data_IF_886002769609
#
_entry.id   IF_886002769609
#
_cell.length_a   1.000
_cell.length_b   1.000
_cell.length_c   1.000
_cell.angle_alpha   90.00
_cell.angle_beta   90.00
_cell.angle_gamma   90.00
#
_symmetry.space_group_name_H-M   'P 1'
#
loop_
_entity.id
_entity.type
_entity.pdbx_description
1 polymer ?
#
# COMPACT_ATOMS: atom_id res chain seq x y z
N UNK A 1 39.78 26.02 -24.51
CA UNK A 1 38.66 25.11 -24.68
C UNK A 1 37.69 26.10 -24.14
N UNK A 2 36.51 26.49 -24.85
CA UNK A 2 35.45 26.91 -24.34
C UNK A 2 34.52 26.66 -24.55
N UNK A 3 34.18 26.00 -22.97
CA UNK A 3 33.13 25.21 -22.71
C UNK A 3 31.95 25.95 -23.24
N UNK A 4 31.01 26.07 -24.24
CA UNK A 4 29.69 26.50 -24.56
C UNK A 4 29.11 25.47 -23.67
N UNK A 5 28.06 26.21 -22.39
CA UNK A 5 26.99 26.01 -21.36
C UNK A 5 25.70 26.38 -22.45
N UNK A 6 25.23 25.09 -22.84
CA UNK A 6 23.94 25.96 -23.64
C UNK A 6 22.96 26.15 -22.67
N UNK A 7 22.80 27.89 -23.27
CA UNK A 7 21.45 28.36 -21.73
C UNK A 7 20.59 27.54 -22.45
N UNK A 8 20.28 27.57 -21.11
CA UNK A 8 18.74 26.60 -20.88
C UNK A 8 17.78 27.73 -21.39
N UNK A 9 16.56 27.27 -22.28
CA UNK A 9 15.72 28.46 -22.84
C UNK A 9 14.64 28.90 -21.47
N UNK A 10 14.46 29.43 -20.79
CA UNK A 10 13.80 29.79 -19.80
C UNK A 10 12.43 29.18 -20.32
N UNK A 11 11.55 28.46 -19.84
CA UNK A 11 10.48 27.90 -20.51
C UNK A 11 9.73 28.87 -19.72
N UNK A 12 8.65 29.40 -20.25
CA UNK A 12 7.60 29.82 -19.38
C UNK A 12 6.94 29.37 -18.54
N UNK A 13 6.97 29.61 -17.20
CA UNK A 13 6.02 28.41 -15.97
C UNK A 13 4.49 29.32 -16.05
N UNK A 14 3.61 28.52 -16.11
CA UNK A 14 2.74 28.85 -16.04
C UNK A 14 1.83 29.01 -14.03
N UNK A 15 1.65 30.32 -14.12
CA UNK A 15 1.60 30.37 -12.85
C UNK A 15 0.19 29.38 -11.86
N UNK A 16 -0.68 29.18 -12.98
CA UNK A 16 -2.06 28.31 -12.61
C UNK A 16 -1.51 27.10 -13.07
N UNK A 17 -0.92 26.60 -13.19
CA UNK A 17 -0.40 24.95 -13.54
C UNK A 17 -0.53 24.25 -11.65
N UNK A 18 -1.38 23.02 -11.82
CA UNK A 18 -1.63 22.36 -10.47
C UNK A 18 0.06 21.73 -9.80
N UNK A 19 0.28 22.55 -8.45
CA UNK A 19 1.65 22.19 -7.89
C UNK A 19 1.64 20.55 -7.92
N UNK A 20 3.18 20.41 -8.07
CA UNK A 20 3.78 19.10 -8.37
C UNK A 20 3.06 18.03 -7.02
N UNK A 21 3.10 17.08 -7.12
CA UNK A 21 2.68 16.27 -6.03
C UNK A 21 3.63 16.01 -4.97
N UNK A 22 3.17 15.87 -3.50
CA UNK A 22 4.70 15.69 -2.43
C UNK A 22 4.66 13.92 -2.42
N UNK A 23 5.52 13.69 -2.42
CA UNK A 23 6.59 12.30 -2.32
C UNK A 23 6.07 11.72 -0.27
N UNK A 24 6.20 10.93 0.07
CA UNK A 24 6.18 9.94 1.08
C UNK A 24 6.76 10.80 2.42
N UNK A 25 8.49 11.44 1.89
CA UNK A 25 9.36 11.59 2.34
C UNK A 25 8.78 13.50 3.04
N UNK A 26 8.40 14.06 1.74
CA UNK A 26 8.32 15.48 1.75
C UNK A 26 6.81 15.89 2.59
N UNK A 27 6.01 14.62 2.48
CA UNK A 27 5.10 15.00 3.92
C UNK A 27 5.29 14.44 5.23
N UNK A 28 6.52 13.74 5.31
CA UNK A 28 6.78 13.61 6.53
C UNK A 28 7.64 15.11 6.86
N UNK A 29 8.82 15.28 6.16
CA UNK A 29 9.18 16.48 6.14
C UNK A 29 8.70 17.68 6.87
N UNK A 30 7.33 17.91 6.18
CA UNK A 30 6.79 18.92 6.29
C UNK A 30 6.10 18.85 7.83
N UNK A 31 5.29 17.66 8.19
CA UNK A 31 4.89 17.07 9.40
C UNK A 31 5.96 16.90 10.57
N UNK A 32 7.44 16.59 10.49
CA UNK A 32 8.16 16.86 11.41
C UNK A 32 8.75 18.29 11.56
N UNK A 33 8.52 19.01 10.76
CA UNK A 33 8.80 20.14 10.85
C UNK A 33 7.72 21.15 11.48
N UNK A 34 6.64 20.98 11.43
CA UNK A 34 5.94 21.86 11.80
C UNK A 34 5.82 21.19 13.66
N UNK A 35 5.73 20.08 13.85
CA UNK A 35 6.27 19.23 14.96
C UNK A 35 7.16 19.71 15.93
N UNK A 36 8.61 20.04 15.24
CA UNK A 36 9.54 20.85 15.73
C UNK A 36 9.10 22.76 16.44
N UNK A 37 8.62 23.15 15.45
CA UNK A 37 8.43 24.47 15.28
C UNK A 37 7.52 24.64 16.25
N UNK A 38 6.31 23.64 17.19
CA UNK A 38 5.47 23.67 17.93
C UNK A 38 6.25 23.31 18.82
N UNK A 39 7.15 22.63 19.25
CA UNK A 39 7.87 22.07 20.56
C UNK A 39 9.26 23.26 20.87
N UNK A 40 9.57 24.01 19.91
CA UNK A 40 10.72 25.12 20.09
C UNK A 40 9.54 26.44 19.41
N UNK A 41 9.11 26.82 20.00
CA UNK A 41 8.80 28.20 19.36
C UNK A 41 9.63 29.82 19.72
N UNK A 42 10.33 30.04 18.90
CA UNK A 42 10.86 31.67 19.05
C UNK A 42 12.27 30.93 18.83
N UNK A 43 13.26 30.24 18.40
CA UNK A 43 13.95 29.70 18.48
C UNK A 43 14.40 29.98 16.55
N UNK A 44 15.47 30.53 16.21
CA UNK A 44 16.04 31.16 15.20
C UNK A 44 16.40 29.56 14.76
N UNK A 45 15.88 27.96 14.36
CA UNK A 45 16.72 27.32 14.09
C UNK A 45 17.15 26.98 12.94
N UNK A 46 18.59 26.52 12.44
CA UNK A 46 19.61 26.23 11.68
C UNK A 46 18.75 24.90 10.69
N UNK A 47 18.31 25.64 9.36
CA UNK A 47 17.85 25.02 8.59
C UNK A 47 18.06 23.23 8.22
N UNK A 48 19.35 23.91 8.42
CA UNK A 48 20.47 22.64 8.05
C UNK A 48 20.80 21.23 9.06
N UNK A 49 20.44 22.04 10.01
CA UNK A 49 20.56 20.72 11.42
C UNK A 49 19.20 20.36 11.64
N UNK A 50 18.35 21.00 11.39
CA UNK A 50 16.53 20.37 11.11
C UNK A 50 16.28 19.61 10.15
N UNK A 51 16.64 19.31 8.75
CA UNK A 51 17.23 18.63 7.93
C UNK A 51 17.77 17.65 8.15
N UNK A 52 18.73 17.33 8.70
CA UNK A 52 19.67 16.34 9.03
C UNK A 52 19.02 15.33 10.23
N UNK A 53 18.23 16.08 11.01
CA UNK A 53 17.19 15.22 11.95
C UNK A 53 16.32 14.65 11.29
N UNK A 54 15.48 15.01 10.52
CA UNK A 54 14.62 14.88 9.48
C UNK A 54 15.01 13.64 8.61
N UNK A 55 15.97 13.87 8.31
CA UNK A 55 16.89 12.60 7.72
C UNK A 55 16.95 11.37 8.51
N UNK A 56 17.69 11.58 9.74
CA UNK A 56 17.96 10.74 10.43
C UNK A 56 16.80 10.02 11.01
N UNK A 57 15.28 10.96 11.13
CA UNK A 57 14.70 9.88 11.69
C UNK A 57 13.59 9.16 11.04
N UNK A 58 13.46 10.01 9.55
CA UNK A 58 12.89 8.92 8.55
C UNK A 58 13.62 7.58 8.28
N UNK A 59 14.89 7.57 8.39
CA UNK A 59 15.95 6.46 7.88
C UNK A 59 15.51 5.48 9.29
N UNK A 60 14.88 5.83 10.45
CA UNK A 60 14.53 5.40 11.55
C UNK A 60 13.11 4.52 11.73
N UNK A 61 12.32 5.10 11.01
CA UNK A 61 11.22 4.63 10.88
C UNK A 61 11.04 3.35 10.37
N UNK A 62 10.02 2.40 11.30
CA UNK A 62 9.29 1.22 10.30
C UNK A 62 8.40 1.76 8.98
N UNK A 63 8.42 0.54 8.74
CA UNK A 63 7.43 0.52 6.97
C UNK A 63 6.14 1.16 7.40
N UNK A 64 5.57 0.16 8.65
CA UNK A 64 3.98 0.56 9.68
C UNK A 64 3.77 2.05 9.79
N UNK A 65 5.27 2.29 9.98
CA UNK A 65 5.06 4.00 10.59
C UNK A 65 5.22 4.88 9.45
N UNK A 66 5.70 4.58 8.70
CA UNK A 66 5.90 5.60 7.26
C UNK A 66 4.44 5.49 6.31
N UNK A 67 3.84 3.99 6.49
CA UNK A 67 2.29 3.80 5.62
C UNK A 67 1.65 4.84 5.82
N UNK A 68 1.21 5.75 6.70
CA UNK A 68 0.22 6.64 6.96
C UNK A 68 0.75 8.11 5.65
N UNK A 69 2.40 7.94 5.93
CA UNK A 69 3.21 9.08 4.82
C UNK A 69 3.14 8.99 3.21
N UNK A 70 2.88 7.46 3.11
CA UNK A 70 2.97 6.34 1.35
C UNK A 70 1.32 6.59 1.15
N UNK A 71 0.56 6.61 2.12
CA UNK A 71 -1.09 6.41 1.67
C UNK A 71 -1.44 8.36 1.51
N UNK A 72 -0.74 9.07 2.31
CA UNK A 72 -0.71 10.32 2.16
C UNK A 72 -0.52 11.14 0.15
N UNK A 73 1.06 10.44 0.48
CA UNK A 73 1.31 10.74 -0.55
C UNK A 73 0.91 9.88 -2.21
N UNK A 74 0.16 8.89 -2.17
CA UNK A 74 -0.57 7.80 -3.01
C UNK A 74 -1.73 8.90 -3.23
N UNK A 75 -2.11 9.59 -2.39
CA UNK A 75 -3.72 10.46 -2.86
C UNK A 75 -2.98 12.02 -3.16
N UNK A 76 -2.13 11.95 -2.70
CA UNK A 76 -1.84 13.82 -3.48
C UNK A 76 -1.46 13.31 -5.32
N UNK A 77 -0.76 12.29 -5.15
CA UNK A 77 -0.48 11.44 -6.43
C UNK A 77 -1.88 12.09 -7.31
N UNK A 78 -2.46 11.36 -6.69
CA UNK A 78 -4.07 11.26 -7.68
C UNK A 78 -4.50 12.02 -8.12
N UNK A 79 -4.76 13.00 -6.44
CA UNK A 79 -5.30 14.61 -6.87
C UNK A 79 -4.52 15.38 -8.08
N UNK A 80 -3.33 15.74 -8.01
CA UNK A 80 -2.22 15.91 -9.09
C UNK A 80 -2.72 15.08 -10.23
N UNK A 81 -2.78 14.44 -10.67
CA UNK A 81 -3.27 13.78 -11.80
C UNK A 81 -4.91 14.18 -12.30
N UNK A 82 -5.52 13.80 -11.61
CA UNK A 82 -7.07 14.68 -11.69
C UNK A 82 -7.02 16.39 -12.36
N UNK A 83 -6.64 17.27 -11.51
CA UNK A 83 -6.17 18.74 -11.02
C UNK A 83 -5.45 18.94 -12.47
N UNK A 84 -4.47 18.12 -13.00
CA UNK A 84 -4.27 18.24 -14.18
C UNK A 84 -4.68 17.93 -15.65
N UNK A 85 -5.61 16.88 -15.50
CA UNK A 85 -6.33 16.50 -16.38
C UNK A 85 -7.64 18.16 -16.80
N UNK A 86 -8.22 18.52 -15.52
CA UNK A 86 -8.84 19.84 -16.00
C UNK A 86 -8.13 20.58 -15.93
N UNK A 87 -7.07 20.99 -15.92
CA UNK A 87 -5.86 22.04 -15.63
C UNK A 87 -5.89 22.07 -17.49
N UNK A 88 -5.44 20.86 -17.73
CA UNK A 88 -5.18 20.86 -19.25
C UNK A 88 -6.81 21.19 -20.44
N UNK A 89 -7.67 20.60 -20.18
CA UNK A 89 -8.75 21.01 -20.38
C UNK A 89 -9.08 22.75 -20.31
N UNK A 90 -8.27 23.38 -19.40
CA UNK A 90 -9.08 25.17 -19.57
C UNK A 90 -8.39 25.78 -20.19
N UNK A 91 -9.43 26.70 -20.46
CA UNK A 91 -9.21 28.32 -21.41
C UNK A 91 -7.35 28.74 -20.54
N UNK A 92 -7.66 28.77 -19.22
CA UNK A 92 -6.15 28.95 -18.82
C UNK A 92 -5.01 28.50 -19.36
N UNK A 93 -4.60 26.95 -19.69
CA UNK A 93 -3.65 26.44 -20.59
C UNK A 93 -4.08 26.93 -21.61
N UNK A 94 -5.00 26.96 -22.56
CA UNK A 94 -4.72 27.16 -23.45
C UNK A 94 -4.20 28.45 -24.04
N UNK A 95 -4.51 29.24 -23.20
CA UNK A 95 -3.88 30.69 -23.46
C UNK A 95 -2.43 31.16 -23.20
N UNK A 96 -1.86 29.72 -22.17
CA UNK A 96 -0.56 29.69 -21.66
C UNK A 96 0.21 29.40 -22.98
N UNK A 97 -0.72 27.99 -23.83
CA UNK A 97 -0.10 27.38 -24.75
C UNK A 97 0.55 28.06 -26.47
N UNK A 98 -0.57 29.09 -26.57
CA UNK A 98 -0.62 30.51 -27.35
C UNK A 98 0.41 31.12 -27.06
N UNK A 99 0.64 31.55 -25.73
CA UNK A 99 1.55 32.60 -25.57
C UNK A 99 2.91 31.78 -25.91
N UNK A 100 3.01 30.60 -25.27
CA UNK A 100 4.24 29.84 -25.40
C UNK A 100 4.67 30.12 -27.24
N UNK A 101 3.67 29.55 -28.36
CA UNK A 101 3.86 29.52 -29.56
C UNK A 101 3.63 31.02 -29.83
N UNK A 102 3.85 31.91 -29.45
CA UNK A 102 3.59 33.27 -30.09
C UNK A 102 5.57 33.69 -29.59
N UNK A 103 5.90 33.31 -28.87
CA UNK A 103 7.42 33.30 -28.45
C UNK A 103 8.41 32.58 -29.71
N UNK A 104 7.65 31.64 -30.27
CA UNK A 104 8.92 30.88 -31.29
C UNK A 104 9.52 31.76 -32.33
N UNK A 105 10.67 32.02 -32.78
CA UNK A 105 10.72 32.71 -33.60
C UNK A 105 9.84 32.31 -35.21
N UNK A 106 9.94 33.32 -35.75
CA UNK A 106 9.12 33.33 -37.41
C UNK A 106 10.31 33.01 -38.30
N UNK A 107 10.37 31.66 -38.22
CA UNK A 107 11.70 30.93 -39.48
C UNK A 107 10.98 30.45 -39.89
N UNK A 108 11.35 31.30 -41.47
CA UNK A 108 10.67 30.69 -42.61
C UNK A 108 10.70 29.81 -43.17
N UNK A 109 9.66 28.65 -43.56
CA UNK A 109 9.53 27.29 -44.18
C UNK A 109 10.91 27.37 -45.25
N UNK A 110 11.62 25.58 -44.63
CA UNK A 110 12.72 25.68 -46.13
C UNK A 110 14.14 26.72 -45.63
N UNK A 111 13.88 27.79 -44.75
CA UNK A 111 14.99 28.62 -44.48
C UNK A 111 16.05 27.48 -43.82
N UNK A 112 17.48 27.91 -44.20
CA UNK A 112 18.58 27.20 -43.32
C UNK A 112 18.46 27.09 -41.62
N UNK A 113 18.08 27.70 -40.73
CA UNK A 113 17.90 28.08 -39.56
C UNK A 113 16.62 26.81 -39.83
N UNK A 114 15.60 26.87 -40.80
CA UNK A 114 14.57 25.71 -40.62
C UNK A 114 14.70 24.52 -40.41
N UNK A 115 15.67 24.19 -41.43
CA UNK A 115 15.93 22.95 -41.76
C UNK A 115 16.89 22.34 -40.74
N UNK A 116 17.73 23.13 -39.91
CA UNK A 116 18.69 22.96 -38.97
C UNK A 116 17.62 22.91 -37.98
N UNK A 117 16.86 23.36 -37.74
CA UNK A 117 16.08 23.39 -36.04
C UNK A 117 15.49 21.93 -36.56
N UNK A 118 14.79 21.48 -37.60
CA UNK A 118 14.26 20.55 -37.75
C UNK A 118 14.76 18.90 -37.57
N UNK A 119 16.39 19.46 -38.07
CA UNK A 119 17.33 18.43 -38.19
C UNK A 119 17.46 17.72 -36.49
N UNK A 120 18.08 19.21 -35.70
CA UNK A 120 18.32 19.12 -34.21
C UNK A 120 16.74 18.17 -33.26
N UNK A 121 15.47 18.81 -33.73
CA UNK A 121 14.16 18.07 -32.96
C UNK A 121 14.26 16.69 -33.41
N UNK A 122 14.87 16.36 -34.42
CA UNK A 122 14.96 15.12 -35.12
C UNK A 122 15.64 14.14 -34.41
N UNK A 123 16.61 14.70 -34.28
CA UNK A 123 17.79 14.05 -33.27
C UNK A 123 17.72 14.01 -31.96
N UNK A 124 16.93 14.86 -31.13
CA UNK A 124 16.40 15.39 -30.39
C UNK A 124 15.49 14.21 -29.36
N UNK A 125 14.21 14.14 -30.58
CA UNK A 125 13.10 12.94 -30.53
C UNK A 125 13.59 11.59 -30.94
N UNK A 126 14.21 11.24 -31.57
CA UNK A 126 15.31 9.92 -31.68
C UNK A 126 15.91 9.37 -30.44
N UNK A 127 16.37 10.68 -29.74
CA UNK A 127 17.29 10.27 -28.33
C UNK A 127 16.11 10.08 -27.21
N UNK A 128 15.07 10.74 -27.47
CA UNK A 128 14.42 10.44 -26.43
C UNK A 128 13.57 9.46 -26.35
N UNK A 129 12.86 8.57 -27.65
CA UNK A 129 12.65 7.37 -27.92
C UNK A 129 13.13 6.31 -27.58
N UNK A 130 15.00 6.26 -27.69
CA UNK A 130 16.24 5.30 -27.30
C UNK A 130 15.46 5.41 -26.04
N UNK A 131 15.82 6.77 -24.85
CA UNK A 131 15.35 6.93 -23.39
C UNK A 131 13.95 6.35 -22.88
N UNK A 132 13.29 6.10 -23.73
CA UNK A 132 11.33 5.36 -23.45
C UNK A 132 11.82 4.28 -23.31
N UNK A 133 12.22 3.64 -24.58
CA UNK A 133 12.80 1.97 -24.78
C UNK A 133 13.50 1.77 -23.64
N UNK A 134 14.67 2.11 -23.30
CA UNK A 134 15.43 1.61 -21.87
C UNK A 134 15.12 1.94 -20.84
N UNK A 135 13.98 2.61 -20.37
CA UNK A 135 12.79 3.00 -19.69
C UNK A 135 12.28 1.85 -19.23
N UNK A 136 11.36 1.54 -20.63
CA UNK A 136 10.38 0.67 -20.60
C UNK A 136 11.24 -0.65 -20.19
N UNK A 137 12.47 -0.89 -20.98
CA UNK A 137 12.97 -2.28 -20.63
C UNK A 137 13.51 -2.25 -19.29
N UNK A 138 13.80 -1.32 -18.75
CA UNK A 138 14.00 -1.76 -17.03
C UNK A 138 12.87 -2.00 -15.91
N UNK A 139 11.51 -0.94 -16.66
CA UNK A 139 10.21 -1.45 -15.69
C UNK A 139 9.40 -2.71 -15.98
N UNK A 140 10.10 -3.27 -17.09
CA UNK A 140 9.08 -4.50 -17.56
C UNK A 140 9.40 -5.98 -16.56
N UNK A 141 10.69 -5.98 -16.27
CA UNK A 141 11.04 -7.22 -15.23
C UNK A 141 10.83 -7.01 -13.76
N UNK A 142 10.41 -5.58 -13.58
CA UNK A 142 9.40 -5.03 -12.21
C UNK A 142 8.45 -5.58 -12.39
N UNK A 143 7.93 -4.82 -13.36
CA UNK A 143 6.24 -5.21 -13.39
C UNK A 143 6.34 -6.93 -13.59
N UNK A 144 6.65 -7.90 -14.20
CA UNK A 144 6.67 -9.07 -14.17
C UNK A 144 6.82 -9.41 -12.33
N UNK A 145 8.15 -9.43 -11.75
CA UNK A 145 8.60 -9.73 -10.32
C UNK A 145 7.04 -9.57 -9.65
N UNK A 146 6.34 -8.01 -9.30
CA UNK A 146 5.48 -7.88 -8.88
C UNK A 146 4.36 -8.50 -9.48
N UNK A 147 3.67 -9.10 -10.40
CA UNK A 147 3.01 -9.95 -11.14
C UNK A 147 3.42 -11.21 -10.27
N UNK A 148 4.41 -11.64 -10.26
CA UNK A 148 5.02 -13.07 -9.62
C UNK A 148 4.62 -13.36 -8.27
N UNK A 149 4.96 -11.92 -7.57
CA UNK A 149 4.68 -12.09 -6.23
C UNK A 149 3.66 -12.21 -5.61
N UNK A 150 2.70 -11.50 -6.55
CA UNK A 150 0.79 -11.80 -6.21
C UNK A 150 0.72 -12.94 -6.34
N UNK A 151 0.83 -13.44 -7.09
CA UNK A 151 0.24 -14.91 -7.59
C UNK A 151 1.03 -15.87 -6.38
N UNK A 152 1.91 -15.93 -6.19
CA UNK A 152 2.54 -15.98 -4.82
C UNK A 152 1.94 -16.18 -3.75
N UNK A 153 1.29 -15.11 -3.43
CA UNK A 153 0.60 -14.60 -2.24
C UNK A 153 -1.06 -15.22 -2.42
N UNK A 154 -1.49 -14.68 -3.61
CA UNK A 154 -2.58 -15.51 -3.65
C UNK A 154 -2.96 -16.92 -3.21
N UNK A 155 -1.95 -17.07 -4.08
CA UNK A 155 -1.23 -19.27 -3.64
C UNK A 155 -1.33 -19.55 -1.73
N UNK A 156 -0.43 -18.85 -1.09
CA UNK A 156 -0.38 -18.65 0.09
C UNK A 156 -1.27 -18.76 1.28
N UNK A 157 -2.34 -17.63 0.59
CA UNK A 157 -3.37 -16.99 1.21
C UNK A 157 -4.79 -18.38 0.96
N UNK A 158 -4.61 -19.11 -0.19
CA UNK A 158 -5.38 -20.34 -0.30
C UNK A 158 -5.24 -21.13 0.47
N UNK A 159 -3.95 -21.66 0.18
CA UNK A 159 -3.45 -22.76 1.18
C UNK A 159 -3.26 -22.26 2.51
N UNK A 160 -2.99 -21.82 3.14
CA UNK A 160 -3.83 -21.32 4.28
C UNK A 160 -4.86 -21.17 5.11
N UNK A 161 -5.90 -20.94 4.38
CA UNK A 161 -7.54 -20.82 4.24
C UNK A 161 -7.67 -22.61 4.07
N UNK A 162 -6.98 -23.14 3.32
CA UNK A 162 -7.34 -24.41 3.14
C UNK A 162 -7.03 -25.09 4.62
N UNK A 163 -5.67 -25.04 5.00
CA UNK A 163 -5.32 -25.49 6.11
C UNK A 163 -6.57 -25.38 7.16
N UNK A 164 -7.08 -23.82 7.33
CA UNK A 164 -7.67 -24.24 8.44
C UNK A 164 -9.18 -24.55 8.57
N UNK A 165 -9.62 -24.76 7.10
CA UNK A 165 -10.58 -25.58 7.14
C UNK A 165 -10.39 -27.28 7.30
N UNK A 166 -9.77 -27.64 6.99
CA UNK A 166 -8.80 -28.72 7.24
C UNK A 166 -9.03 -29.35 8.80
N UNK A 167 -8.56 -28.24 9.42
CA UNK A 167 -8.20 -28.35 11.06
C UNK A 167 -9.83 -28.66 11.84
N UNK A 168 -10.47 -26.66 11.26
CA UNK A 168 -11.72 -27.12 11.64
C UNK A 168 -12.51 -28.37 10.86
N UNK A 169 -12.52 -29.18 10.42
CA UNK A 169 -13.05 -30.39 9.63
C UNK A 169 -12.61 -31.64 11.10
N UNK A 170 -11.36 -31.59 10.93
CA UNK A 170 -10.96 -32.53 12.06
C UNK A 170 -11.79 -32.05 13.43
N UNK A 171 -11.86 -31.30 13.88
CA UNK A 171 -12.11 -30.57 15.02
C UNK A 171 -13.68 -31.04 14.64
N UNK A 172 -14.40 -30.49 14.17
CA UNK A 172 -15.87 -30.85 14.00
C UNK A 172 -15.73 -32.54 14.02
N UNK A 173 -14.96 -33.57 13.05
CA UNK A 173 -14.71 -34.86 12.75
C UNK A 173 -14.85 -35.75 14.46
N UNK A 174 -14.26 -34.99 15.32
CA UNK A 174 -14.09 -35.26 16.61
C UNK A 174 -14.60 -35.47 17.45
N UNK A 175 -15.34 -33.74 17.71
CA UNK A 175 -16.48 -33.34 18.43
C UNK A 175 -17.46 -34.12 18.07
N UNK A 176 -17.78 -34.57 16.79
CA UNK A 176 -19.58 -35.49 16.75
C UNK A 176 -19.36 -37.07 17.17
N UNK A 177 -17.78 -37.36 16.37
CA UNK A 177 -17.94 -38.93 16.54
C UNK A 177 -17.13 -39.33 18.07
N UNK A 178 -16.72 -38.40 18.88
CA UNK A 178 -16.26 -38.59 20.47
C UNK A 178 -16.93 -38.67 21.36
N UNK A 179 -16.78 -36.70 21.40
CA UNK A 179 -17.55 -35.97 22.34
C UNK A 179 -19.10 -36.21 22.51
N UNK A 180 -19.83 -36.13 21.92
CA UNK A 180 -21.23 -35.77 21.68
C UNK A 180 -21.56 -37.52 22.03
N UNK A 181 -21.43 -38.37 21.64
CA UNK A 181 -21.66 -39.67 22.11
C UNK A 181 -21.41 -40.05 23.78
N UNK A 182 -19.90 -39.64 24.52
CA UNK A 182 -19.94 -39.65 25.57
C UNK A 182 -20.62 -38.90 27.04
N UNK A 183 -21.31 -37.14 25.80
CA UNK A 183 -22.44 -36.38 26.41
C UNK A 183 -23.44 -36.98 26.58
N UNK A 184 -23.72 -38.01 25.42
CA UNK A 184 -25.22 -38.58 25.77
C UNK A 184 -25.03 -39.21 26.55
N UNK A 185 -24.33 -40.48 26.46
CA UNK A 185 -24.28 -41.54 27.76
C UNK A 185 -24.02 -40.79 29.07
N UNK A 186 -23.62 -39.61 29.24
CA UNK A 186 -23.41 -38.80 30.52
C UNK A 186 -25.02 -38.49 30.87
N UNK A 187 -25.73 -38.19 30.05
CA UNK A 187 -26.90 -37.70 30.03
C UNK A 187 -27.35 -36.36 30.11
N UNK A 188 -26.07 -35.58 29.01
CA UNK A 188 -25.78 -34.12 29.33
C UNK A 188 -26.22 -33.57 28.50
N UNK A 189 -26.58 -33.96 27.06
CA UNK A 189 -27.14 -33.38 25.99
C UNK A 189 -28.23 -32.89 26.16
N UNK A 190 -29.83 -33.46 26.80
CA UNK A 190 -30.67 -32.39 27.19
C UNK A 190 -30.26 -31.17 28.24
N UNK A 191 -29.37 -31.31 28.82
CA UNK A 191 -29.31 -30.78 30.14
C UNK A 191 -28.61 -29.16 29.48
N UNK A 192 -28.18 -29.57 28.36
CA UNK A 192 -26.78 -28.63 27.89
C UNK A 192 -27.79 -27.79 26.54
N UNK A 193 -28.91 -28.44 26.24
CA UNK A 193 -29.18 -27.91 25.20
C UNK A 193 -28.28 -28.16 23.92
N UNK A 194 -28.34 -29.07 23.65
CA UNK A 194 -26.77 -30.04 22.47
C UNK A 194 -26.91 -30.57 21.62
N UNK A 195 -26.92 -30.80 20.31
CA UNK A 195 -27.39 -31.82 19.36
C UNK A 195 -26.13 -31.90 18.68
N UNK A 196 -26.42 -33.06 17.57
CA UNK A 196 -25.44 -33.50 16.67
C UNK A 196 -25.20 -32.39 15.82
N UNK A 197 -26.16 -31.41 15.77
CA UNK A 197 -25.67 -30.00 15.06
C UNK A 197 -25.40 -28.67 15.07
N UNK A 198 -25.39 -29.20 16.78
CA UNK A 198 -24.22 -27.92 17.58
C UNK A 198 -22.35 -27.89 17.00
N UNK A 199 -22.50 -26.63 17.00
CA UNK A 199 -20.84 -26.61 16.74
C UNK A 199 -20.01 -26.71 17.79
N UNK A 200 -18.92 -26.56 18.01
CA UNK A 200 -17.80 -26.20 19.37
C UNK A 200 -17.56 -25.54 19.64
N UNK A 201 -17.84 -24.46 18.66
CA UNK A 201 -17.69 -23.02 18.98
C UNK A 201 -18.98 -22.36 19.88
N UNK A 202 -20.40 -22.88 19.92
CA UNK A 202 -21.12 -22.92 20.02
C UNK A 202 -21.67 -23.62 21.03
N UNK A 203 -20.76 -24.34 21.56
CA UNK A 203 -21.12 -24.93 22.32
C UNK A 203 -20.13 -24.53 23.81
N UNK A 204 -18.93 -24.23 23.69
CA UNK A 204 -18.23 -23.48 24.53
C UNK A 204 -18.66 -21.73 24.62
N UNK A 205 -19.76 -21.08 23.88
CA UNK A 205 -20.47 -20.04 24.20
C UNK A 205 -21.35 -20.42 25.44
N UNK A 206 -21.97 -22.17 24.98
CA UNK A 206 -23.29 -22.13 25.93
C UNK A 206 -22.94 -22.37 27.10
N UNK A 207 -21.67 -23.22 27.40
CA UNK A 207 -20.76 -23.11 28.43
C UNK A 207 -20.63 -22.25 29.05
N UNK A 208 -20.32 -20.93 28.35
CA UNK A 208 -19.75 -19.85 29.07
C UNK A 208 -20.90 -19.01 29.88
N UNK A 209 -22.37 -19.31 29.78
CA UNK A 209 -23.22 -18.42 29.81
C UNK A 209 -24.15 -19.09 31.34
N UNK A 210 -24.10 -20.40 31.56
CA UNK A 210 -24.60 -20.74 33.26
C UNK A 210 -24.33 -22.21 33.69
N UNK A 211 -23.57 -22.50 34.42
CA UNK A 211 -24.17 -23.85 34.85
C UNK A 211 -23.77 -24.00 36.37
N UNK A 212 -24.30 -25.20 36.68
CA UNK A 212 -24.20 -25.63 38.29
C UNK A 212 -22.83 -26.70 38.85
N UNK A 213 -22.32 -26.95 39.79
CA UNK A 213 -21.04 -27.30 40.05
C UNK A 213 -21.47 -28.97 39.78
N UNK A 214 -22.28 -29.62 39.97
CA UNK A 214 -22.43 -31.00 39.47
C UNK A 214 -22.63 -31.46 38.13
N UNK A 215 -22.99 -30.69 37.13
CA UNK A 215 -22.90 -30.55 35.88
C UNK A 215 -21.20 -30.25 35.55
N UNK A 216 -21.02 -29.50 36.00
CA UNK A 216 -19.22 -29.35 35.72
C UNK A 216 -18.40 -30.46 36.33
N UNK A 217 -18.50 -31.12 37.14
CA UNK A 217 -17.96 -32.25 37.47
C UNK A 217 -18.26 -33.74 36.60
N UNK A 218 -19.68 -33.51 35.96
CA UNK A 218 -20.06 -34.76 34.87
C UNK A 218 -19.18 -33.93 33.66
N UNK A 219 -19.19 -32.80 33.75
CA UNK A 219 -18.90 -32.34 32.21
C UNK A 219 -17.05 -32.82 32.49
N UNK A 220 -16.42 -32.40 33.50
CA UNK A 220 -14.90 -33.21 33.67
C UNK A 220 -14.50 -34.33 33.15
N UNK A 221 -16.21 -35.45 33.95
CA UNK A 221 -15.66 -36.61 33.96
C UNK A 221 -15.36 -37.24 32.23
N UNK A 222 -16.67 -36.50 31.32
CA UNK A 222 -16.76 -36.99 30.19
C UNK A 222 -15.48 -36.53 29.51
N UNK A 223 -14.95 -34.97 29.49
CA UNK A 223 -13.54 -35.09 29.14
C UNK A 223 -11.79 -35.32 29.79
N UNK A 224 -12.44 -36.12 30.90
CA UNK A 224 -11.30 -37.11 31.44
C UNK A 224 -11.45 -38.33 30.80
N UNK A 225 -12.22 -38.32 30.02
CA UNK A 225 -12.37 -39.90 28.97
C UNK A 225 -12.35 -39.50 27.54
N UNK A 226 -11.98 -38.25 27.83
CA UNK A 226 -11.66 -38.05 26.09
C UNK A 226 -9.91 -37.38 25.85
N UNK A 227 -9.51 -36.83 27.08
CA UNK A 227 -8.26 -36.75 27.13
C UNK A 227 -6.94 -37.69 27.48
N UNK A 228 -7.36 -39.00 27.76
CA UNK A 228 -6.79 -40.13 28.02
C UNK A 228 -5.65 -40.12 26.68
N UNK A 229 -4.34 -39.78 27.04
CA UNK A 229 -3.41 -39.41 26.25
C UNK A 229 -3.09 -40.02 24.78
N UNK A 230 -2.69 -39.08 23.60
CA UNK A 230 -2.14 -39.15 22.97
C UNK A 230 -0.71 -39.20 23.12
N UNK A 231 -0.77 -40.59 23.58
CA UNK A 231 0.91 -40.88 23.86
C UNK A 231 0.91 -42.48 24.34
N UNK A 232 0.86 -43.11 23.09
CA UNK A 232 1.65 -44.29 22.81
C UNK A 232 1.23 -44.56 21.39
N UNK A 233 2.60 -44.32 20.57
CA UNK A 233 3.26 -45.29 19.36
C UNK A 233 2.88 -43.68 18.07
#
# INVERSE_FOLDING_TARGET
MSGRTRAKSQKLKDSNAPKKPCNAYAIFYQHYTEQFFKKNPGNNIDRRFLTQQISKAWRGLTEDEKQPFQEKAAKDKQRYLNEMEVYKNSEGYKKFVKKQESKLPDIPIFSKEFLKHNKDRDTDLRQIRKEIQLLEAKASPIVENINTTLKELDALHHSTQEHEILEKEKLMGAWTRKLIPELERAGLLEELDINYNTSPEDFIETLSSSYSNDMLNKLKGAFDKFYLPLSAD
#
